data_IF_050029605972
#
_entry.id   IF_050029605972
#
_cell.length_a   1.000
_cell.length_b   1.000
_cell.length_c   1.000
_cell.angle_alpha   90.00
_cell.angle_beta   90.00
_cell.angle_gamma   90.00
#
_symmetry.space_group_name_H-M   'P 1'
#
loop_
_entity.id
_entity.type
_entity.pdbx_description
1 polymer ?
#
# COMPACT_ATOMS: atom_id res chain seq x y z
N UNK A 1 19.34 -34.53 -24.72
CA UNK A 1 18.34 -33.90 -23.81
C UNK A 1 17.39 -34.52 -22.66
N UNK A 2 17.83 -35.05 -21.21
CA UNK A 2 17.13 -35.35 -20.10
C UNK A 2 18.08 -34.65 -18.96
N UNK A 3 17.68 -33.48 -18.70
CA UNK A 3 18.67 -33.35 -17.15
C UNK A 3 17.57 -34.10 -16.21
N UNK A 4 17.01 -35.18 -15.51
CA UNK A 4 16.29 -34.56 -14.79
C UNK A 4 15.94 -34.09 -13.11
N UNK A 5 17.01 -34.07 -13.31
CA UNK A 5 17.61 -32.96 -12.07
C UNK A 5 17.42 -31.70 -12.39
N UNK A 6 17.11 -31.10 -13.37
CA UNK A 6 16.97 -29.70 -13.88
C UNK A 6 14.77 -29.72 -14.40
N UNK A 7 14.26 -30.85 -14.62
CA UNK A 7 12.86 -30.70 -14.58
C UNK A 7 12.12 -31.08 -12.96
N UNK A 8 12.98 -31.76 -12.06
CA UNK A 8 12.22 -31.67 -10.81
C UNK A 8 12.41 -30.42 -10.33
N UNK A 9 13.74 -29.36 -10.44
CA UNK A 9 14.03 -28.28 -9.95
C UNK A 9 12.89 -27.33 -10.54
N UNK A 10 12.76 -27.34 -11.82
CA UNK A 10 11.54 -26.63 -12.64
C UNK A 10 10.40 -26.91 -11.74
N UNK A 11 9.67 -28.07 -11.76
CA UNK A 11 8.77 -28.62 -11.25
C UNK A 11 8.79 -27.95 -9.49
N UNK A 12 9.50 -28.46 -8.83
CA UNK A 12 9.31 -27.49 -7.01
C UNK A 12 9.27 -26.38 -7.60
N UNK A 13 9.78 -25.32 -8.28
CA UNK A 13 10.00 -24.03 -8.56
C UNK A 13 8.60 -23.39 -9.11
N UNK A 14 7.76 -24.37 -9.75
CA UNK A 14 6.66 -23.72 -10.67
C UNK A 14 5.90 -24.18 -10.16
N UNK A 15 5.20 -25.54 -9.66
CA UNK A 15 3.80 -25.90 -9.30
C UNK A 15 3.07 -25.21 -8.10
N UNK A 16 3.91 -24.60 -7.53
CA UNK A 16 3.85 -24.02 -5.80
C UNK A 16 3.25 -22.60 -5.93
N UNK A 17 3.63 -22.12 -7.30
CA UNK A 17 3.46 -20.56 -7.58
C UNK A 17 2.02 -20.96 -8.30
N UNK A 18 2.43 -22.26 -9.23
CA UNK A 18 0.71 -21.89 -9.67
C UNK A 18 -0.39 -22.59 -8.96
N UNK A 19 -0.10 -23.61 -8.04
CA UNK A 19 -1.14 -23.72 -7.06
C UNK A 19 -1.61 -22.39 -6.34
N UNK A 20 -0.38 -21.98 -5.87
CA UNK A 20 -0.47 -20.56 -5.48
C UNK A 20 -1.50 -19.65 -5.42
N UNK A 21 -1.13 -19.11 -6.93
CA UNK A 21 -1.98 -18.28 -7.60
C UNK A 21 -3.81 -18.78 -7.98
N UNK A 22 -3.76 -20.01 -8.32
CA UNK A 22 -5.11 -20.87 -8.38
C UNK A 22 -5.89 -20.42 -7.33
N UNK A 23 -5.48 -20.85 -5.86
CA UNK A 23 -5.57 -20.27 -4.52
C UNK A 23 -6.14 -19.02 -4.37
N UNK A 24 -4.89 -18.33 -5.02
CA UNK A 24 -5.49 -16.28 -4.64
C UNK A 24 -6.75 -16.39 -6.15
N UNK A 25 -6.40 -16.61 -6.37
CA UNK A 25 -8.08 -16.60 -7.32
C UNK A 25 -9.15 -16.82 -6.77
N UNK A 26 -9.30 -18.00 -6.38
CA UNK A 26 -10.38 -18.34 -5.94
C UNK A 26 -11.16 -17.54 -4.59
N UNK A 27 -9.97 -17.00 -3.34
CA UNK A 27 -10.17 -15.70 -2.92
C UNK A 27 -10.54 -14.99 -3.36
N UNK A 28 -9.94 -14.28 -4.32
CA UNK A 28 -10.26 -12.94 -4.99
C UNK A 28 -11.68 -13.05 -5.90
N UNK A 29 -12.45 -13.94 -5.84
CA UNK A 29 -13.67 -14.41 -6.74
C UNK A 29 -14.42 -14.19 -5.48
N UNK A 30 -14.03 -14.54 -4.33
CA UNK A 30 -15.05 -15.11 -2.98
C UNK A 30 -15.39 -13.97 -2.41
N UNK A 31 -14.21 -12.96 -2.03
CA UNK A 31 -13.97 -11.65 -0.96
C UNK A 31 -13.83 -10.63 -1.70
N UNK A 32 -14.56 -9.60 -1.18
CA UNK A 32 -13.99 -8.08 -1.48
C UNK A 32 -12.76 -7.50 -1.29
N UNK A 33 -11.96 -6.83 -2.37
CA UNK A 33 -12.73 -5.83 -2.90
C UNK A 33 -12.55 -6.69 -4.51
N UNK A 34 -12.43 -8.28 -4.38
CA UNK A 34 -12.80 -8.48 -5.93
C UNK A 34 -11.22 -8.31 -6.52
N UNK A 35 -10.09 -8.30 -5.92
CA UNK A 35 -9.14 -7.87 -6.94
C UNK A 35 -7.71 -8.84 -6.74
N UNK A 36 -7.59 -9.37 -7.77
CA UNK A 36 -6.63 -10.05 -8.31
C UNK A 36 -5.42 -9.66 -9.40
N UNK A 37 -3.92 -9.88 -8.76
CA UNK A 37 -2.74 -10.32 -9.53
C UNK A 37 -3.47 -10.52 -11.10
N UNK A 38 -2.76 -9.37 -12.12
CA UNK A 38 -3.25 -10.20 -13.33
C UNK A 38 -4.51 -9.50 -13.77
N UNK A 39 -5.35 -8.63 -13.17
CA UNK A 39 -7.09 -8.44 -13.45
C UNK A 39 -6.33 -7.05 -14.79
N UNK A 40 -7.41 -7.25 -15.70
CA UNK A 40 -6.87 -6.49 -16.62
C UNK A 40 -6.29 -6.84 -17.71
N UNK A 41 -5.42 -8.17 -17.80
CA UNK A 41 -4.78 -8.67 -18.64
C UNK A 41 -3.19 -8.83 -19.02
N UNK A 42 -3.19 -8.60 -20.87
CA UNK A 42 -1.92 -7.87 -20.84
C UNK A 42 -2.78 -6.82 -21.66
N UNK A 43 -1.95 -5.69 -21.34
CA UNK A 43 -2.45 -4.76 -22.07
C UNK A 43 -1.50 -3.32 -22.34
N UNK A 44 -1.45 -3.13 -23.16
CA UNK A 44 -0.73 -1.43 -23.86
C UNK A 44 -1.64 -0.32 -23.42
N UNK A 45 -1.22 0.31 -22.84
CA UNK A 45 -2.13 1.73 -22.22
C UNK A 45 -1.38 3.34 -23.26
N UNK A 46 -2.45 4.04 -23.05
CA UNK A 46 -1.82 5.88 -23.85
C UNK A 46 -0.81 5.88 -22.87
N UNK A 47 0.04 6.86 -23.70
CA UNK A 47 1.47 7.54 -23.41
C UNK A 47 1.41 7.99 -21.81
N UNK A 48 -0.09 8.37 -22.04
CA UNK A 48 -0.09 9.31 -20.47
C UNK A 48 -0.46 8.30 -19.12
N UNK A 49 -0.52 7.13 -19.72
CA UNK A 49 -0.03 6.06 -18.57
C UNK A 49 1.28 5.58 -18.03
N UNK A 50 1.92 5.59 -19.19
CA UNK A 50 3.27 5.26 -18.95
C UNK A 50 4.40 6.47 -18.51
N UNK A 51 3.42 7.89 -18.95
CA UNK A 51 4.31 8.50 -18.14
C UNK A 51 4.33 9.09 -16.52
N UNK A 52 2.87 8.97 -15.92
CA UNK A 52 2.78 8.09 -14.50
C UNK A 52 3.65 7.50 -14.35
N UNK A 53 3.74 6.50 -14.57
CA UNK A 53 4.69 5.51 -14.30
C UNK A 53 5.74 6.11 -13.97
N UNK A 54 6.80 6.19 -14.93
CA UNK A 54 8.46 6.77 -15.66
C UNK A 54 7.99 8.35 -14.34
N UNK A 55 7.23 8.91 -14.20
CA UNK A 55 7.42 9.78 -12.98
C UNK A 55 7.35 9.41 -11.91
N UNK A 56 6.70 8.37 -11.48
CA UNK A 56 6.45 7.89 -9.94
C UNK A 56 7.58 7.22 -9.91
N UNK A 57 8.31 6.35 -10.65
CA UNK A 57 9.82 5.86 -10.47
C UNK A 57 10.44 6.24 -10.39
N UNK A 58 10.44 7.53 -11.50
CA UNK A 58 12.09 8.12 -11.15
C UNK A 58 12.26 8.94 -9.72
N UNK A 59 10.79 9.51 -9.59
CA UNK A 59 10.65 10.32 -8.74
C UNK A 59 10.78 9.57 -7.12
N UNK A 60 10.30 8.54 -6.73
CA UNK A 60 9.57 8.24 -5.76
C UNK A 60 10.49 6.88 -5.57
N UNK A 61 10.33 6.08 -6.40
CA UNK A 61 10.72 4.45 -5.96
C UNK A 61 12.48 4.11 -6.19
N UNK A 62 12.38 5.47 -7.17
CA UNK A 62 14.33 5.34 -7.80
C UNK A 62 15.28 7.06 -6.80
N UNK A 63 14.04 7.75 -6.55
CA UNK A 63 14.84 9.04 -6.40
C UNK A 63 15.10 9.63 -7.55
N UNK A 64 15.12 11.49 -7.83
CA UNK A 64 15.54 12.05 -8.93
C UNK A 64 17.33 11.36 -9.38
N UNK A 65 17.85 11.02 -7.95
CA UNK A 65 19.66 11.19 -8.00
C UNK A 65 19.86 9.86 -8.51
N UNK A 66 19.30 8.79 -7.92
CA UNK A 66 19.91 7.55 -8.33
C UNK A 66 18.85 7.35 -10.01
N UNK A 67 17.86 8.22 -10.38
CA UNK A 67 17.43 8.27 -11.75
C UNK A 67 18.69 8.43 -12.28
N UNK A 68 19.17 9.84 -12.06
CA UNK A 68 20.60 10.78 -12.83
C UNK A 68 21.40 10.09 -13.54
N UNK A 69 22.00 9.62 -11.84
CA UNK A 69 23.12 8.31 -12.21
C UNK A 69 22.98 6.99 -12.79
N UNK A 70 21.71 6.58 -12.78
CA UNK A 70 21.68 5.51 -13.56
C UNK A 70 21.67 5.39 -14.91
N UNK A 71 20.78 6.70 -15.56
CA UNK A 71 20.82 7.21 -16.88
C UNK A 71 22.44 7.33 -17.29
N UNK A 72 23.06 7.95 -16.42
CA UNK A 72 24.48 8.51 -17.10
C UNK A 72 25.38 6.61 -16.87
N UNK A 73 25.55 5.94 -16.12
CA UNK A 73 25.54 4.71 -16.12
C UNK A 73 25.03 3.73 -17.17
N UNK A 74 24.10 3.91 -17.57
CA UNK A 74 23.21 3.03 -18.50
C UNK A 74 24.49 3.10 -20.32
N UNK A 75 24.49 4.62 -19.91
CA UNK A 75 25.94 5.00 -20.89
C UNK A 75 27.04 4.36 -21.08
N UNK A 76 27.63 4.71 -19.92
CA UNK A 76 28.97 4.64 -20.04
C UNK A 76 29.89 3.45 -19.32
N UNK A 77 28.62 1.79 -19.14
CA UNK A 77 29.02 1.20 -18.44
C UNK A 77 29.99 0.22 -19.39
N UNK A 78 30.68 -0.21 -18.78
CA UNK A 78 31.53 -1.08 -19.82
C UNK A 78 30.89 -2.49 -20.40
N UNK A 79 31.33 -2.32 -21.54
CA UNK A 79 30.48 -3.77 -22.22
C UNK A 79 31.39 -4.63 -21.48
N UNK A 80 30.65 -5.62 -20.71
CA UNK A 80 30.94 -7.15 -19.81
C UNK A 80 29.91 -8.41 -20.03
N UNK A 81 30.65 -9.60 -19.64
CA UNK A 81 29.40 -10.35 -19.15
C UNK A 81 28.46 -10.00 -17.96
N UNK A 82 29.09 -9.22 -16.92
CA UNK A 82 28.45 -8.73 -15.73
C UNK A 82 26.98 -7.58 -15.95
N UNK A 83 27.86 -6.73 -16.48
CA UNK A 83 26.79 -5.62 -17.54
C UNK A 83 25.86 -6.11 -18.15
N UNK A 84 26.17 -6.91 -18.94
CA UNK A 84 24.87 -7.52 -20.01
C UNK A 84 23.64 -8.01 -18.98
N UNK A 85 24.19 -8.35 -18.17
CA UNK A 85 22.92 -8.76 -17.45
C UNK A 85 22.01 -8.25 -16.39
N UNK A 86 22.46 -6.76 -16.35
CA UNK A 86 21.32 -5.35 -16.11
C UNK A 86 21.13 -5.31 -17.35
N UNK A 87 21.66 -5.10 -18.21
CA UNK A 87 20.86 -4.63 -19.75
C UNK A 87 19.76 -5.69 -19.90
N UNK A 88 19.50 -7.02 -20.19
CA UNK A 88 18.90 -7.64 -20.42
C UNK A 88 17.83 -7.35 -19.54
N UNK A 89 17.72 -7.54 -18.14
CA UNK A 89 16.78 -7.14 -17.07
C UNK A 89 16.35 -5.49 -17.08
N UNK A 90 17.17 -4.85 -17.77
CA UNK A 90 16.56 -3.71 -17.90
C UNK A 90 15.20 -3.64 -19.04
N UNK A 91 16.06 -4.40 -20.25
CA UNK A 91 15.18 -4.95 -21.17
C UNK A 91 13.46 -5.33 -20.97
N UNK A 92 13.98 -6.52 -20.38
CA UNK A 92 12.65 -7.42 -19.83
C UNK A 92 11.47 -6.50 -18.83
N UNK A 93 12.18 -5.65 -17.86
CA UNK A 93 11.75 -4.89 -16.87
C UNK A 93 10.58 -3.66 -18.15
N UNK A 94 11.20 -3.19 -19.13
CA UNK A 94 10.84 -2.16 -19.90
C UNK A 94 9.53 -2.83 -20.83
N UNK A 95 9.70 -4.14 -21.48
CA UNK A 95 8.85 -4.84 -22.18
C UNK A 95 7.93 -5.61 -21.19
N UNK A 96 7.78 -5.85 -19.85
CA UNK A 96 7.30 -6.37 -18.85
C UNK A 96 6.00 -4.94 -18.40
N UNK A 97 6.41 -4.11 -18.15
CA UNK A 97 6.00 -2.31 -18.58
C UNK A 97 5.05 -2.50 -19.50
N UNK A 98 5.26 -2.07 -20.67
CA UNK A 98 4.46 -1.81 -21.92
C UNK A 98 3.74 -2.71 -22.32
N UNK A 99 3.84 -4.09 -22.27
CA UNK A 99 3.30 -5.42 -22.57
C UNK A 99 1.95 -5.55 -21.35
N UNK A 100 2.40 -5.04 -19.99
CA UNK A 100 1.53 -5.47 -19.10
C UNK A 100 1.15 -4.12 -18.68
N UNK A 101 1.01 -2.99 -19.34
CA UNK A 101 0.81 -1.65 -18.79
C UNK A 101 -0.29 -1.69 -17.93
N UNK A 102 -1.39 -2.33 -17.98
CA UNK A 102 -2.52 -1.89 -16.86
C UNK A 102 -2.15 -2.49 -15.56
N UNK A 103 -1.63 -4.09 -15.45
CA UNK A 103 -1.07 -4.25 -14.45
C UNK A 103 0.05 -4.09 -13.82
N UNK A 104 0.90 -3.01 -14.24
CA UNK A 104 1.76 -1.77 -13.63
C UNK A 104 1.29 -0.78 -13.47
N UNK A 105 -0.28 -0.75 -12.97
CA UNK A 105 -1.18 0.31 -12.51
C UNK A 105 0.31 0.57 -10.40
N UNK A 106 0.53 -0.47 -9.99
CA UNK A 106 1.09 -0.15 -8.99
C UNK A 106 2.45 0.34 -8.70
N UNK A 107 3.38 1.06 -7.55
CA UNK A 107 4.49 1.70 -8.05
C UNK A 107 5.32 0.44 -7.66
N UNK A 108 4.77 -0.64 -7.03
CA UNK A 108 5.49 -1.54 -6.41
C UNK A 108 6.22 -3.20 -7.46
N UNK A 109 5.38 -2.88 -8.62
CA UNK A 109 6.06 -3.72 -9.40
C UNK A 109 7.12 -3.78 -10.10
N UNK A 110 7.60 -1.79 -10.20
CA UNK A 110 8.57 -1.28 -10.40
C UNK A 110 10.32 -1.35 -9.63
N UNK A 111 9.51 -1.95 -8.43
CA UNK A 111 11.11 -2.49 -7.62
C UNK A 111 12.05 -2.78 -8.16
N UNK A 112 11.89 -4.01 -8.99
CA UNK A 112 12.87 -4.91 -9.68
C UNK A 112 13.63 -3.76 -10.51
N UNK A 113 13.64 -2.57 -10.84
CA UNK A 113 14.54 -1.47 -11.90
C UNK A 113 15.56 -0.92 -10.70
N UNK A 114 15.12 -1.12 -9.52
CA UNK A 114 16.06 -0.56 -8.30
C UNK A 114 17.51 -1.16 -8.21
N UNK A 115 17.51 -2.59 -7.97
CA UNK A 115 19.22 -2.73 -8.33
C UNK A 115 19.58 -2.57 -9.47
N UNK A 116 18.77 -2.58 -11.14
CA UNK A 116 19.31 -2.27 -12.21
C UNK A 116 19.85 -0.77 -11.97
N UNK A 117 19.12 -0.01 -11.35
CA UNK A 117 19.67 1.89 -11.12
C UNK A 117 20.42 1.76 -10.15
N UNK A 118 20.86 1.14 -9.29
CA UNK A 118 21.89 1.21 -8.40
C UNK A 118 23.10 1.02 -9.19
N UNK A 119 23.18 -0.42 -9.73
CA UNK A 119 24.11 -0.72 -10.72
C UNK A 119 24.53 0.40 -11.57
N UNK A 120 23.63 0.35 -12.20
CA UNK A 120 24.21 1.71 -13.26
C UNK A 120 25.00 2.96 -12.78
N UNK A 121 24.00 3.30 -11.53
CA UNK A 121 24.65 4.46 -10.66
C UNK A 121 25.95 4.47 -10.18
N UNK A 122 26.27 3.08 -9.58
CA UNK A 122 27.58 2.93 -8.79
C UNK A 122 28.80 2.77 -10.68
N UNK A 123 27.92 2.70 -11.52
CA UNK A 123 28.99 3.12 -12.75
C UNK A 123 29.45 4.44 -13.08
N UNK A 124 28.26 5.16 -12.67
CA UNK A 124 28.22 6.56 -13.02
C UNK A 124 28.93 7.15 -11.85
N UNK A 125 29.37 6.50 -10.61
CA UNK A 125 30.26 7.18 -9.67
C UNK A 125 31.48 6.98 -9.58
N UNK A 126 31.82 5.68 -10.14
CA UNK A 126 32.93 5.54 -10.71
C UNK A 126 33.60 6.36 -12.22
N UNK A 127 33.13 6.44 -12.78
CA UNK A 127 33.03 7.05 -14.09
C UNK A 127 33.50 8.81 -13.69
N UNK A 128 32.85 9.04 -13.64
CA UNK A 128 32.79 10.56 -13.14
C UNK A 128 34.23 10.78 -11.84
N UNK A 129 34.03 9.93 -10.77
CA UNK A 129 35.05 9.80 -10.00
C UNK A 129 36.77 9.46 -10.74
N UNK A 130 36.69 8.45 -11.65
CA UNK A 130 37.94 8.71 -12.58
C UNK A 130 38.58 9.99 -13.75
N UNK A 131 37.65 10.57 -13.52
CA UNK A 131 37.58 12.17 -14.31
C UNK A 131 37.70 13.34 -13.14
N UNK A 132 37.70 13.35 -11.84
CA UNK A 132 37.91 14.33 -10.83
C UNK A 132 39.35 14.23 -10.98
N UNK A 133 39.81 13.09 -10.16
CA UNK A 133 41.45 12.93 -9.81
C UNK A 133 41.65 11.65 -9.80
N UNK A 134 43.17 11.42 -9.67
CA UNK A 134 43.54 9.77 -9.22
C UNK A 134 43.87 10.00 -7.67
N UNK A 135 43.89 10.87 -7.13
CA UNK A 135 44.29 11.28 -5.69
C UNK A 135 43.44 10.17 -5.08
N UNK A 136 44.19 9.69 -4.06
CA UNK A 136 43.10 8.81 -3.09
C UNK A 136 42.39 9.71 -2.17
N UNK A 137 42.81 10.54 -1.51
CA UNK A 137 41.89 11.83 -0.98
C UNK A 137 40.73 12.10 -1.66
N UNK A 138 40.92 12.74 -2.90
CA UNK A 138 39.72 13.30 -3.43
C UNK A 138 38.64 12.24 -3.37
N UNK A 139 39.00 11.40 -4.24
CA UNK A 139 38.07 9.89 -4.23
C UNK A 139 37.17 9.52 -2.78
N UNK A 140 38.14 9.77 -2.04
CA UNK A 140 37.30 9.40 -0.72
C UNK A 140 36.14 10.85 -0.43
N UNK A 141 36.10 12.07 -0.32
CA UNK A 141 35.69 13.07 -0.49
C UNK A 141 34.66 12.85 -1.81
N UNK A 142 35.30 12.58 -3.03
CA UNK A 142 33.99 12.36 -3.19
C UNK A 142 33.01 11.26 -3.24
N UNK A 143 33.16 10.33 -2.66
CA UNK A 143 32.55 9.25 -2.51
C UNK A 143 31.89 9.48 -1.00
N UNK A 144 32.40 10.02 -0.24
CA UNK A 144 31.78 10.75 1.82
C UNK A 144 30.25 11.64 0.43
N UNK A 145 30.71 13.05 0.00
CA UNK A 145 29.94 13.53 -0.89
C UNK A 145 28.80 12.90 -1.73
N UNK A 146 28.84 11.99 -2.75
CA UNK A 146 27.90 11.42 -3.06
C UNK A 146 26.76 10.65 -2.42
N UNK A 147 27.46 10.05 -1.00
CA UNK A 147 26.78 9.36 -0.03
C UNK A 147 25.93 10.01 0.82
N UNK A 148 26.26 11.36 0.77
CA UNK A 148 25.55 12.64 1.40
C UNK A 148 24.50 12.91 0.49
N UNK A 149 24.79 13.14 -0.54
CA UNK A 149 23.97 13.42 -1.31
C UNK A 149 22.69 12.42 -1.59
N UNK A 150 22.87 11.08 -1.99
CA UNK A 150 22.10 9.90 -1.99
C UNK A 150 21.23 10.25 -0.68
N UNK A 151 22.21 10.13 0.42
CA UNK A 151 20.94 10.13 1.38
C UNK A 151 20.44 11.23 2.00
N UNK A 152 20.71 12.53 1.75
CA UNK A 152 19.79 13.33 1.57
C UNK A 152 18.59 13.52 0.87
N UNK A 153 18.91 13.25 -0.09
CA UNK A 153 17.85 12.93 -1.29
C UNK A 153 16.83 12.03 -1.30
N UNK A 154 17.00 10.77 -0.53
CA UNK A 154 16.51 10.11 -0.10
C UNK A 154 15.79 10.08 0.60
N UNK A 155 16.05 11.07 1.88
CA UNK A 155 15.21 11.51 3.05
C UNK A 155 14.47 12.35 2.61
N UNK A 156 14.34 13.25 1.56
CA UNK A 156 13.54 14.37 1.59
C UNK A 156 12.67 14.03 0.60
N UNK A 157 12.73 13.00 -0.39
CA UNK A 157 12.08 12.20 -1.56
C UNK A 157 10.84 11.67 -0.53
N UNK A 158 11.79 10.74 0.34
CA UNK A 158 10.56 9.16 0.60
C UNK A 158 10.23 9.40 2.27
N UNK A 159 10.48 10.65 2.74
CA UNK A 159 9.44 11.26 4.12
C UNK A 159 8.38 11.35 4.29
N UNK A 160 7.74 11.95 3.19
CA UNK A 160 6.76 11.78 2.97
C UNK A 160 5.39 10.30 3.29
N UNK A 161 6.15 8.97 2.53
CA UNK A 161 6.10 8.14 2.31
C UNK A 161 5.91 7.28 3.41
N UNK A 162 6.50 7.34 4.53
CA UNK A 162 6.88 6.90 6.18
C UNK A 162 5.86 7.50 7.55
N UNK A 163 5.22 8.75 6.62
CA UNK A 163 3.89 9.30 7.28
C UNK A 163 2.68 8.41 6.98
N UNK A 164 2.44 7.24 8.24
CA UNK A 164 1.36 6.59 8.87
C UNK A 164 -0.21 6.63 7.83
N UNK A 165 -0.84 5.99 6.87
CA UNK A 165 -1.93 6.25 6.76
C UNK A 165 -3.30 5.83 6.96
N UNK A 166 -2.71 5.15 8.15
CA UNK A 166 -3.77 4.49 9.00
C UNK A 166 -3.06 4.62 10.41
N UNK A 167 -2.54 6.31 10.30
CA UNK A 167 -2.00 6.60 12.05
C UNK A 167 -3.71 7.02 12.53
N UNK A 168 -5.09 7.81 11.85
CA UNK A 168 -5.96 7.81 12.71
C UNK A 168 -6.76 6.57 13.06
N UNK A 169 -6.67 5.85 12.51
CA UNK A 169 -7.45 4.33 12.67
C UNK A 169 -6.89 3.32 14.11
N UNK A 170 -5.00 4.06 13.79
CA UNK A 170 -4.54 3.03 15.09
C UNK A 170 -5.10 4.06 16.42
N UNK A 171 -4.90 5.43 16.32
CA UNK A 171 -4.87 6.01 17.13
C UNK A 171 -6.44 5.91 18.05
N UNK A 172 -7.37 5.84 17.25
CA UNK A 172 -8.75 5.77 17.38
C UNK A 172 -9.07 3.62 18.44
N UNK A 173 -8.35 3.05 17.43
CA UNK A 173 -7.89 1.57 18.30
C UNK A 173 -7.21 1.52 19.46
N UNK A 174 -6.39 2.50 19.77
CA UNK A 174 -5.47 2.80 21.09
C UNK A 174 -6.68 2.55 21.91
N UNK A 175 -7.48 4.05 21.59
CA UNK A 175 -8.24 4.75 22.84
C UNK A 175 -9.37 3.64 22.94
N UNK A 176 -10.02 3.01 22.18
CA UNK A 176 -10.72 2.08 22.45
C UNK A 176 -10.28 1.41 23.32
N UNK A 177 -8.99 0.63 23.06
CA UNK A 177 -8.81 -0.23 23.46
C UNK A 177 -8.85 0.24 25.56
N UNK A 178 -8.37 1.23 25.47
CA UNK A 178 -8.17 1.59 27.35
C UNK A 178 -9.94 2.06 27.42
N UNK A 179 -10.74 2.14 26.32
CA UNK A 179 -12.03 3.18 27.14
C UNK A 179 -12.88 1.54 27.64
N UNK A 180 -13.05 0.38 26.60
CA UNK A 180 -13.65 -0.42 26.59
C UNK A 180 -13.28 -1.69 27.43
N UNK A 181 -14.03 -2.68 28.11
CA UNK A 181 -13.84 -3.55 28.47
C UNK A 181 -13.17 -5.28 27.03
N UNK A 182 -12.50 -5.87 27.57
CA UNK A 182 -11.53 -6.84 26.93
C UNK A 182 -13.03 -7.71 25.75
N UNK A 183 -13.78 -8.05 26.40
CA UNK A 183 -14.62 -8.29 25.54
C UNK A 183 -16.00 -7.61 24.88
N UNK A 184 -15.73 -6.15 24.77
CA UNK A 184 -16.33 -5.05 24.13
C UNK A 184 -16.63 -5.61 22.67
N UNK A 185 -17.72 -5.37 21.92
CA UNK A 185 -17.71 -5.84 20.49
C UNK A 185 -18.10 -4.23 19.86
N UNK A 186 -17.33 -3.88 18.87
CA UNK A 186 -17.50 -2.83 18.33
C UNK A 186 -17.68 -2.37 16.95
N UNK A 187 -18.05 -1.21 16.38
CA UNK A 187 -18.64 -0.72 15.29
C UNK A 187 -17.34 -0.07 14.74
N UNK A 188 -17.21 -0.30 13.79
CA UNK A 188 -16.44 0.83 13.03
C UNK A 188 -16.76 1.63 11.53
N UNK A 189 -16.86 2.74 11.47
CA UNK A 189 -16.96 3.43 10.24
C UNK A 189 -15.58 3.65 10.03
N UNK A 190 -14.82 3.20 8.94
CA UNK A 190 -13.55 2.78 8.55
C UNK A 190 -13.35 2.55 7.51
N UNK A 191 -14.23 2.38 6.57
CA UNK A 191 -14.49 2.01 5.09
C UNK A 191 -13.36 1.05 4.73
N UNK A 192 -13.45 0.24 5.62
CA UNK A 192 -13.27 -1.25 5.34
C UNK A 192 -12.10 -1.59 5.85
N UNK A 193 -11.28 -0.69 6.49
CA UNK A 193 -9.80 -1.20 7.05
C UNK A 193 -9.62 -1.77 8.38
N UNK A 194 -9.41 -2.84 8.74
CA UNK A 194 -9.13 -3.58 9.64
C UNK A 194 -8.18 -3.00 10.71
N UNK A 195 -7.70 -1.97 10.75
CA UNK A 195 -6.53 -1.05 11.78
C UNK A 195 -6.85 -0.91 13.11
N UNK A 196 -8.03 -0.57 13.19
CA UNK A 196 -9.01 -0.12 14.39
C UNK A 196 -9.06 -1.24 15.24
N UNK A 197 -9.48 -2.75 14.75
CA UNK A 197 -10.13 -3.84 14.85
C UNK A 197 -8.75 -4.34 15.89
N UNK A 198 -7.05 -4.06 15.27
CA UNK A 198 -5.96 -5.01 15.51
C UNK A 198 -5.31 -3.80 16.42
N UNK A 199 -5.49 -2.59 16.46
CA UNK A 199 -5.22 -1.82 17.86
C UNK A 199 -5.87 -1.71 19.46
N UNK A 200 -6.97 -1.73 18.78
CA UNK A 200 -8.28 -1.77 19.60
C UNK A 200 -8.06 -3.33 20.31
N UNK A 201 -7.53 -4.28 19.93
CA UNK A 201 -7.71 -5.74 20.41
C UNK A 201 -8.97 -5.95 20.62
N UNK A 202 -10.64 -5.38 19.76
CA UNK A 202 -11.94 -5.69 19.83
C UNK A 202 -11.93 -6.87 19.00
N UNK A 203 -13.15 -7.32 18.77
CA UNK A 203 -13.92 -8.27 17.64
C UNK A 203 -14.78 -6.99 17.89
N UNK A 204 -15.46 -7.12 16.27
CA UNK A 204 -16.41 -6.45 16.12
C UNK A 204 -16.86 -6.47 14.28
N UNK A 205 -17.55 -5.70 13.55
CA UNK A 205 -18.22 -5.31 12.55
C UNK A 205 -18.03 -3.93 11.74
N UNK A 206 -17.54 -3.93 10.38
CA UNK A 206 -17.27 -2.88 9.66
C UNK A 206 -18.69 -2.26 9.90
N UNK A 207 -18.97 -0.51 9.64
CA UNK A 207 -20.16 -0.33 9.66
C UNK A 207 -21.19 -0.72 8.31
N UNK A 208 -22.06 -0.97 8.11
CA UNK A 208 -22.88 -1.62 6.33
C UNK A 208 -21.80 -2.58 6.06
N UNK A 209 -21.70 -3.42 7.03
CA UNK A 209 -20.78 -4.81 6.04
C UNK A 209 -21.78 -6.22 6.15
N UNK A 210 -21.27 -6.89 5.14
CA UNK A 210 -22.36 -7.95 4.84
C UNK A 210 -21.50 -9.22 5.02
N UNK A 211 -21.47 -10.06 5.69
CA UNK A 211 -20.95 -11.22 5.99
C UNK A 211 -19.37 -10.44 6.24
N UNK A 212 -18.78 -9.58 6.97
CA UNK A 212 -17.05 -9.86 6.75
C UNK A 212 -17.00 -8.66 5.81
N UNK A 213 -17.70 -8.31 4.89
CA UNK A 213 -17.82 -7.15 3.38
C UNK A 213 -18.10 -6.26 3.86
N UNK A 214 -17.59 -5.03 3.91
CA UNK A 214 -17.46 -3.91 3.79
C UNK A 214 -18.41 -3.40 2.33
N UNK A 215 -19.53 -3.07 2.46
CA UNK A 215 -20.43 -2.38 1.32
C UNK A 215 -20.36 -1.05 0.49
N UNK A 216 -19.39 -0.40 0.98
CA UNK A 216 -19.33 0.89 0.65
C UNK A 216 -19.94 1.98 1.43
N UNK A 217 -20.44 3.47 1.09
CA UNK A 217 -20.76 4.50 1.32
C UNK A 217 -22.50 4.09 1.86
N UNK A 218 -22.85 4.89 3.15
CA UNK A 218 -24.64 4.46 3.05
C UNK A 218 -25.61 5.39 1.81
N UNK A 219 -26.36 4.52 1.68
CA UNK A 219 -27.59 5.08 0.61
C UNK A 219 -28.45 6.22 0.98
N UNK A 220 -28.68 5.61 2.50
CA UNK A 220 -29.84 6.84 3.23
C UNK A 220 -29.67 6.83 4.52
N UNK A 221 -30.39 7.41 5.63
CA UNK A 221 -30.46 7.42 6.72
C UNK A 221 -31.19 6.04 7.51
N UNK A 222 -31.76 5.08 5.99
CA UNK A 222 -32.99 3.96 6.99
C UNK A 222 -31.91 3.00 7.08
N UNK A 223 -30.87 2.92 6.34
CA UNK A 223 -29.88 2.59 5.48
C UNK A 223 -28.55 1.84 6.96
N UNK A 224 -28.30 3.38 7.39
CA UNK A 224 -27.66 3.03 8.79
C UNK A 224 -28.72 3.22 9.89
N UNK A 225 -29.45 3.44 10.19
CA UNK A 225 -30.11 3.32 11.15
C UNK A 225 -30.76 1.52 11.19
N UNK A 226 -31.16 1.06 10.88
CA UNK A 226 -31.25 -0.52 10.41
C UNK A 226 -29.89 -1.25 10.90
N UNK A 227 -29.05 -0.95 9.98
CA UNK A 227 -27.29 -1.88 10.45
C UNK A 227 -26.89 -1.18 11.64
N UNK A 228 -27.36 -0.55 12.13
CA UNK A 228 -26.47 0.14 13.53
C UNK A 228 -27.64 -0.90 14.39
N UNK A 229 -29.20 -0.89 14.33
CA UNK A 229 -29.99 -1.23 15.28
C UNK A 229 -29.65 -3.30 15.22
N UNK A 230 -29.53 -3.74 14.25
CA UNK A 230 -28.73 -5.12 14.14
C UNK A 230 -27.87 -5.15 14.64
N UNK A 231 -26.65 -4.35 14.35
CA UNK A 231 -25.60 -4.96 15.26
C UNK A 231 -25.39 -4.75 16.62
N UNK A 232 -26.39 -3.74 17.08
CA UNK A 232 -26.80 -3.72 18.50
C UNK A 232 -27.32 -4.63 18.83
N UNK A 233 -27.98 -5.43 18.18
CA UNK A 233 -28.83 -6.70 18.42
C UNK A 233 -27.68 -8.07 18.77
N UNK A 234 -26.85 -7.49 18.30
CA UNK A 234 -25.42 -8.69 17.79
C UNK A 234 -24.38 -8.33 19.03
N UNK A 235 -24.85 -7.34 20.01
CA UNK A 235 -24.10 -7.48 21.48
C UNK A 235 -23.22 -6.18 21.14
N UNK A 236 -22.80 -5.32 20.15
CA UNK A 236 -21.98 -3.95 20.18
C UNK A 236 -22.40 -3.07 21.05
N UNK A 237 -21.64 -2.26 21.12
CA UNK A 237 -21.85 -1.71 22.79
C UNK A 237 -20.89 -0.46 22.74
N UNK A 238 -20.17 -0.20 21.33
CA UNK A 238 -19.39 1.01 20.86
C UNK A 238 -19.75 1.26 19.39
N UNK A 239 -19.81 2.63 18.76
CA UNK A 239 -19.73 2.88 17.60
C UNK A 239 -18.63 3.85 17.20
N UNK A 240 -17.76 3.73 16.49
CA UNK A 240 -16.29 5.00 16.41
C UNK A 240 -16.54 5.62 14.83
N UNK A 241 -16.66 6.68 14.71
CA UNK A 241 -16.13 7.33 13.35
C UNK A 241 -15.03 7.80 13.23
N UNK A 242 -14.36 8.17 12.07
CA UNK A 242 -13.27 8.43 11.72
C UNK A 242 -13.34 10.09 10.86
N UNK A 243 -12.65 10.57 10.72
CA UNK A 243 -12.50 11.73 9.98
C UNK A 243 -12.74 11.37 8.25
N UNK A 244 -12.55 10.21 7.50
CA UNK A 244 -12.86 9.59 6.41
C UNK A 244 -14.32 9.66 6.57
N UNK A 245 -15.47 9.64 7.47
CA UNK A 245 -17.10 8.68 7.94
C UNK A 245 -17.58 9.94 8.67
N UNK A 246 -16.85 11.47 9.01
CA UNK A 246 -17.72 12.38 9.67
C UNK A 246 -18.85 13.02 8.67
N UNK A 247 -18.79 13.07 7.82
CA UNK A 247 -19.44 14.01 7.07
C UNK A 247 -20.87 13.03 6.92
N UNK A 248 -20.54 11.37 7.20
CA UNK A 248 -22.32 10.89 7.17
C UNK A 248 -22.83 11.43 8.64
N UNK A 249 -22.54 12.11 9.47
CA UNK A 249 -23.25 12.78 10.49
C UNK A 249 -24.14 13.73 10.11
N UNK A 250 -23.31 15.02 8.97
CA UNK A 250 -23.79 15.55 8.47
C UNK A 250 -24.95 15.68 7.18
N UNK A 251 -24.29 14.29 6.34
CA UNK A 251 -25.20 14.18 5.14
C UNK A 251 -26.70 13.28 5.74
N UNK A 252 -26.56 12.61 6.43
CA UNK A 252 -27.71 11.79 7.02
C UNK A 252 -28.11 12.62 8.58
N UNK A 253 -28.77 13.57 8.61
CA UNK A 253 -29.32 14.45 9.84
C UNK A 253 -30.42 13.38 10.22
N UNK A 254 -31.39 12.33 10.30
CA UNK A 254 -32.44 11.89 10.71
C UNK A 254 -31.42 10.50 11.24
N UNK A 255 -30.42 10.15 10.62
CA UNK A 255 -29.46 9.31 11.69
C UNK A 255 -28.40 9.73 12.25
N UNK A 256 -27.61 11.01 12.69
CA UNK A 256 -27.65 11.83 13.84
C UNK A 256 -28.13 11.81 14.71
N UNK A 257 -29.58 12.42 14.02
CA UNK A 257 -30.58 12.20 15.53
C UNK A 257 -31.22 11.15 16.33
N UNK A 258 -30.92 9.86 15.95
CA UNK A 258 -31.28 8.81 15.92
C UNK A 258 -30.18 7.86 16.77
N UNK A 259 -28.95 8.56 16.51
CA UNK A 259 -27.31 8.28 16.88
C UNK A 259 -27.81 8.93 18.58
N UNK A 260 -27.73 10.36 18.60
CA UNK A 260 -27.64 11.06 19.22
C UNK A 260 -29.04 10.43 20.46
N UNK A 261 -30.39 9.85 20.18
CA UNK A 261 -31.30 8.99 20.87
C UNK A 261 -30.78 8.09 21.49
N UNK A 262 -30.27 7.46 20.83
CA UNK A 262 -29.18 5.71 20.95
C UNK A 262 -28.58 5.30 21.92
N UNK A 263 -27.19 6.53 21.70
CA UNK A 263 -25.81 6.71 22.22
C UNK A 263 -25.14 7.53 22.70
N UNK A 264 -24.06 7.67 23.54
CA UNK A 264 -23.85 8.62 24.25
C UNK A 264 -22.17 9.02 23.48
N UNK A 265 -22.24 10.11 23.36
CA UNK A 265 -20.67 10.62 22.82
C UNK A 265 -19.60 10.71 23.99
N UNK A 266 -18.62 9.74 24.09
CA UNK A 266 -17.79 9.58 25.17
C UNK A 266 -16.80 10.32 24.50
N UNK A 267 -15.94 10.61 23.40
CA UNK A 267 -14.90 10.91 23.18
C UNK A 267 -14.98 11.54 21.56
N UNK A 268 -14.63 12.91 21.50
CA UNK A 268 -14.60 13.44 20.33
C UNK A 268 -13.11 14.58 19.67
N UNK A 269 -12.60 13.77 18.84
CA UNK A 269 -11.65 14.55 18.38
C UNK A 269 -11.47 15.11 16.88
N UNK A 270 -10.45 15.99 16.62
CA UNK A 270 -10.77 16.06 14.99
C UNK A 270 -10.19 14.83 14.11
N UNK A 271 -10.01 13.98 14.95
CA UNK A 271 -9.77 12.39 14.06
C UNK A 271 -10.47 11.53 14.26
N UNK A 272 -11.35 11.49 15.43
CA UNK A 272 -12.20 10.22 15.77
C UNK A 272 -13.66 10.98 16.71
N UNK A 273 -14.89 10.00 16.78
CA UNK A 273 -15.58 9.80 17.62
C UNK A 273 -16.02 8.62 18.48
N UNK A 274 -16.16 8.89 19.37
CA UNK A 274 -16.63 7.55 19.73
C UNK A 274 -17.91 7.53 20.84
N UNK A 275 -18.74 6.33 20.21
CA UNK A 275 -19.91 6.74 21.00
C UNK A 275 -20.13 5.42 21.53
N UNK A 276 -20.73 5.59 22.87
CA UNK A 276 -21.18 4.13 23.80
C UNK A 276 -22.44 4.10 23.20
N UNK A 277 -23.12 3.26 23.05
CA UNK A 277 -24.48 2.68 22.36
C UNK A 277 -25.16 2.12 23.86
N UNK A 278 -26.53 3.09 23.50
CA UNK A 278 -27.23 2.85 25.25
C UNK A 278 -27.67 1.43 24.85
N UNK A 279 -27.96 1.01 26.16
CA UNK A 279 -28.48 -0.87 26.04
C UNK A 279 -29.83 -0.43 25.47
N UNK A 280 -30.28 -1.81 25.03
CA UNK A 280 -31.37 -1.75 24.01
C UNK A 280 -32.72 -1.65 25.25
N UNK A 281 -33.78 -0.64 25.04
CA UNK A 281 -34.84 -0.97 25.86
C UNK A 281 -35.38 -2.12 25.56
N UNK A 282 -35.59 -3.00 26.87
CA UNK A 282 -36.24 -4.14 26.41
C UNK A 282 -37.96 -3.87 26.02
#
# INVERSE_FOLDING_TARGET
MRQPTLWLFATITILPSIAWYWHAHQISEKFYPHHFFGAGGIRIEKFSWYWKIIRLTAISSLTPVLSVFALVGLFVAPRGKYARVFHWWLTAMILFIIVVGYGNRHPWYQLPLVPIAAVFAGVACAFIGSKISDSRVAMITFSIFVAILFSVLSWLYLRPLYRSAAAELRDAGLELRNLTAPDALIIAADNGDPTIFYYAERRGWHFLEKDGIYQGNPIDNQQLIVDLAKLRSHGATYLVFTTNTFWWLEYYPDFARHLDETATLIQATPKFGIYRLNPATR
#
